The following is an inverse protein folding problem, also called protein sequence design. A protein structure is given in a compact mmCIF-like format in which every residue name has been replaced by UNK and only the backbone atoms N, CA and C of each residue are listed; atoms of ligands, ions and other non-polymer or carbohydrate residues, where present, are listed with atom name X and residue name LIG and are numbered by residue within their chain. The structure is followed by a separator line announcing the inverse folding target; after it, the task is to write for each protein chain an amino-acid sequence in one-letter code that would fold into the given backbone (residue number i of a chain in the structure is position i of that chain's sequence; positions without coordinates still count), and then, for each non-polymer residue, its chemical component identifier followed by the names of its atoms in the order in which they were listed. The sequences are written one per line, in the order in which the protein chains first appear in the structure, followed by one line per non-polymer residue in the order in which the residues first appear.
data_IF_539758914009
#
_entry.id   IF_539758914009
#
_cell.length_a   1.000
_cell.length_b   1.000
_cell.length_c   1.000
_cell.angle_alpha   90.00
_cell.angle_beta   90.00
_cell.angle_gamma   90.00
#
_symmetry.space_group_name_H-M   'P 1'
#
loop_
_entity.id
_entity.type
_entity.pdbx_description
1 polymer ?
#
# COMPACT_ATOMS: atom_id res chain seq x y z
N UNK A 1 5.19 6.48 20.08
CA UNK A 1 6.03 6.19 20.97
C UNK A 1 6.55 6.62 21.97
N UNK A 2 5.42 7.14 22.68
CA UNK A 2 5.50 7.30 24.43
C UNK A 2 5.22 6.12 24.85
N UNK A 3 4.76 4.86 24.17
CA UNK A 3 3.79 3.97 24.45
C UNK A 3 5.32 3.08 24.43
N UNK A 4 6.11 3.36 23.86
CA UNK A 4 7.22 2.32 23.62
C UNK A 4 8.67 2.80 24.18
N UNK A 5 8.61 3.56 25.71
CA UNK A 5 9.69 4.09 26.28
C UNK A 5 10.45 2.86 26.68
N UNK A 6 9.93 1.41 27.10
CA UNK A 6 10.34 0.51 27.66
C UNK A 6 10.94 -0.50 26.59
N UNK A 7 10.35 -0.20 25.00
CA UNK A 7 10.75 -1.39 24.28
C UNK A 7 12.29 -0.89 23.46
N UNK A 8 13.05 -1.96 23.43
CA UNK A 8 14.27 -1.57 22.63
C UNK A 8 13.88 -1.70 21.05
N UNK A 9 14.50 -0.59 19.89
CA UNK A 9 14.40 -0.56 18.87
C UNK A 9 14.24 -1.83 17.98
N UNK A 10 15.04 -2.85 18.35
CA UNK A 10 15.85 -3.82 17.72
C UNK A 10 14.41 -5.39 17.80
N UNK A 11 13.17 -5.05 18.94
CA UNK A 11 11.92 -5.75 19.58
C UNK A 11 11.02 -5.06 18.36
N UNK A 12 10.87 -4.07 17.46
CA UNK A 12 9.70 -3.46 16.98
C UNK A 12 9.86 -4.42 15.52
N UNK A 13 8.79 -4.47 14.95
CA UNK A 13 8.72 -5.30 13.42
C UNK A 13 7.79 -4.29 13.07
N UNK A 14 7.72 -3.83 11.78
CA UNK A 14 6.77 -2.53 11.09
C UNK A 14 6.41 -3.75 9.60
N UNK A 15 5.14 -3.88 9.60
CA UNK A 15 5.61 -5.26 7.66
C UNK A 15 3.84 -3.51 7.59
N UNK A 16 4.23 -3.82 6.36
CA UNK A 16 3.20 -3.12 4.93
C UNK A 16 3.36 -3.37 4.10
N UNK A 17 2.59 -3.38 3.00
CA UNK A 17 2.53 -3.99 2.02
C UNK A 17 3.24 -3.81 0.57
N UNK A 18 3.85 -2.44 0.63
CA UNK A 18 4.63 -1.77 -0.35
C UNK A 18 5.88 -1.87 -0.08
N UNK A 19 6.95 -2.02 -1.06
CA UNK A 19 8.43 -1.14 -0.63
C UNK A 19 8.39 0.27 -0.53
N UNK A 20 7.46 0.93 -1.12
CA UNK A 20 7.23 2.29 -1.25
C UNK A 20 7.08 2.78 -0.31
N UNK A 21 5.74 2.00 0.57
CA UNK A 21 5.75 2.53 1.96
C UNK A 21 6.67 2.37 3.48
N UNK A 22 7.70 1.06 2.95
CA UNK A 22 8.39 0.57 3.89
C UNK A 22 9.53 1.43 4.16
N UNK A 23 10.01 1.63 2.84
CA UNK A 23 10.81 3.26 2.72
C UNK A 23 10.44 4.62 3.30
N UNK A 24 9.38 4.98 2.47
CA UNK A 24 9.04 6.31 3.43
C UNK A 24 8.92 6.18 4.30
N UNK A 25 8.33 4.94 5.18
CA UNK A 25 8.61 5.16 6.84
C UNK A 25 9.81 5.00 7.51
N UNK A 26 10.61 4.40 6.74
CA UNK A 26 12.09 4.49 7.29
C UNK A 26 12.45 5.92 7.25
N UNK A 27 12.43 6.75 6.08
CA UNK A 27 12.84 7.40 6.15
C UNK A 27 12.30 8.71 7.37
N UNK A 28 10.98 8.49 7.36
CA UNK A 28 10.31 9.45 8.96
C UNK A 28 10.75 8.88 9.44
N UNK A 29 11.23 7.78 9.61
CA UNK A 29 11.64 7.33 10.83
C UNK A 29 12.74 8.20 11.52
N UNK A 30 13.75 7.69 10.23
CA UNK A 30 14.64 8.68 10.71
C UNK A 30 14.81 9.89 10.56
N UNK A 31 13.94 10.69 10.34
CA UNK A 31 13.53 11.97 10.95
C UNK A 31 13.07 11.93 12.27
N UNK A 32 12.85 11.51 12.52
CA UNK A 32 11.78 11.08 14.34
C UNK A 32 12.65 10.82 15.19
N UNK A 33 13.60 9.81 15.14
CA UNK A 33 14.40 9.40 15.83
C UNK A 33 16.01 8.80 15.57
N UNK A 34 16.61 9.66 14.69
CA UNK A 34 17.99 9.52 13.98
C UNK A 34 18.47 7.85 13.70
N UNK A 35 19.46 7.81 14.20
CA UNK A 35 20.08 6.46 13.96
C UNK A 35 19.25 5.28 14.87
N UNK A 36 18.78 5.23 15.35
CA UNK A 36 17.66 4.64 16.19
C UNK A 36 17.15 3.91 15.08
N UNK A 37 16.12 4.50 14.58
CA UNK A 37 15.79 4.01 13.14
C UNK A 37 15.97 3.09 12.34
N UNK A 38 17.65 2.97 12.35
CA UNK A 38 18.41 1.81 12.06
C UNK A 38 17.73 0.12 12.54
N UNK A 39 17.15 0.03 13.79
CA UNK A 39 17.83 -0.94 14.39
C UNK A 39 16.19 -1.34 14.48
N UNK A 40 15.01 -0.83 13.85
CA UNK A 40 13.64 -1.55 13.58
C UNK A 40 13.99 -1.80 11.98
N UNK A 41 13.28 -3.41 12.69
CA UNK A 41 13.12 -3.64 11.54
C UNK A 41 11.80 -3.21 10.49
N UNK A 42 11.79 -2.43 9.53
CA UNK A 42 10.82 -2.27 8.71
C UNK A 42 10.87 -3.19 7.04
N UNK A 43 9.73 -3.66 6.75
CA UNK A 43 9.46 -4.66 5.68
C UNK A 43 8.45 -4.92 4.94
N UNK A 44 8.62 -5.43 3.47
CA UNK A 44 6.87 -5.61 3.82
C UNK A 44 6.70 -7.56 3.97
N UNK A 45 5.28 -7.52 4.17
CA UNK A 45 4.72 -8.99 4.52
C UNK A 45 5.51 -10.54 3.82
N UNK A 46 6.34 -10.23 2.12
CA UNK A 46 6.70 -11.04 1.55
C UNK A 46 8.33 -10.95 2.02
N UNK A 47 8.53 -9.63 2.15
CA UNK A 47 10.26 -9.88 2.27
C UNK A 47 10.54 -10.28 3.81
N UNK A 48 9.77 -10.13 4.76
CA UNK A 48 9.94 -10.65 5.77
C UNK A 48 9.82 -12.25 5.92
N UNK A 49 9.11 -12.75 5.14
CA UNK A 49 8.91 -14.19 4.79
C UNK A 49 9.83 -15.01 4.19
N UNK A 50 10.51 -13.75 3.48
CA UNK A 50 11.64 -14.84 2.98
C UNK A 50 13.04 -14.92 3.58
N UNK A 51 13.34 -13.62 3.89
CA UNK A 51 13.73 -13.66 5.74
C UNK A 51 14.00 -14.71 6.27
N UNK A 52 12.53 -15.21 6.99
CA UNK A 52 12.11 -16.08 7.84
C UNK A 52 12.94 -17.50 6.86
N UNK A 53 12.53 -17.37 5.78
CA UNK A 53 12.75 -18.66 5.41
C UNK A 53 14.41 -19.01 4.54
N UNK A 54 15.43 -17.65 5.09
CA UNK A 54 16.42 -17.79 4.79
C UNK A 54 16.55 -17.88 3.49
N UNK A 55 15.80 -17.62 1.74
CA UNK A 55 15.97 -17.64 0.67
C UNK A 55 16.25 -16.07 -0.01
N UNK A 56 17.12 -15.87 -1.05
CA UNK A 56 16.88 -14.76 -1.41
C UNK A 56 15.58 -14.87 -2.40
N UNK A 57 14.79 -13.89 -2.88
CA UNK A 57 13.45 -14.08 -3.26
C UNK A 57 13.33 -14.33 -4.65
N UNK A 58 12.83 -15.80 -5.24
CA UNK A 58 12.51 -15.52 -6.79
C UNK A 58 11.02 -16.01 -6.60
N UNK A 59 10.52 -15.53 -7.74
CA UNK A 59 9.04 -14.99 -8.05
C UNK A 59 8.51 -16.17 -8.55
N UNK A 60 8.75 -16.85 -8.74
CA UNK A 60 8.14 -18.53 -8.67
C UNK A 60 8.13 -18.76 -7.05
N UNK A 61 8.88 -18.27 -6.32
CA UNK A 61 8.30 -18.72 -4.57
C UNK A 61 7.45 -17.73 -4.25
N UNK A 62 7.15 -16.57 -4.62
CA UNK A 62 6.78 -15.47 -3.87
C UNK A 62 5.08 -15.39 -3.47
N UNK A 63 4.57 -16.38 -4.55
CA UNK A 63 3.11 -16.90 -3.99
C UNK A 63 2.64 -17.54 -3.19
N UNK A 64 3.72 -18.44 -2.29
CA UNK A 64 2.93 -18.69 -1.18
C UNK A 64 4.03 -18.83 -0.15
N UNK A 65 5.25 -17.86 0.03
CA UNK A 65 6.09 -17.32 0.96
C UNK A 65 5.69 -17.09 2.26
N UNK A 66 4.36 -16.67 2.40
CA UNK A 66 3.85 -15.70 3.19
C UNK A 66 3.11 -17.45 3.99
N UNK A 67 2.35 -17.98 3.84
CA UNK A 67 1.98 -19.21 4.04
C UNK A 67 3.15 -20.40 4.54
N UNK A 68 4.03 -20.37 3.75
CA UNK A 68 5.17 -21.26 4.20
C UNK A 68 5.88 -20.69 5.50
N UNK A 69 6.35 -19.42 5.14
CA UNK A 69 6.63 -18.79 7.03
C UNK A 69 5.69 -19.32 7.88
N UNK A 70 4.09 -19.08 7.43
CA UNK A 70 3.33 -19.31 8.57
C UNK A 70 3.57 -20.60 9.41
N UNK A 71 3.66 -21.78 8.33
CA UNK A 71 3.59 -22.90 8.37
C UNK A 71 5.25 -23.35 9.37
N UNK A 72 6.44 -22.67 8.65
CA UNK A 72 7.25 -23.01 9.83
C UNK A 72 7.32 -22.12 11.04
N UNK A 73 6.93 -21.17 11.01
CA UNK A 73 6.42 -20.44 12.49
C UNK A 73 5.28 -21.74 13.40
N UNK A 74 4.43 -21.99 13.09
CA UNK A 74 3.38 -22.75 13.82
C UNK A 74 4.08 -24.24 13.98
N UNK A 75 4.86 -24.69 13.54
CA UNK A 75 6.08 -26.10 13.61
C UNK A 75 6.93 -25.71 15.00
N UNK A 76 7.49 -24.27 14.64
CA UNK A 76 8.38 -24.00 15.44
C UNK A 76 10.18 -24.62 14.75
N UNK A 77 10.00 -24.20 13.36
CA UNK A 77 10.71 -24.42 12.77
C UNK A 77 11.99 -22.95 12.34
N UNK A 78 11.54 -21.88 12.86
CA UNK A 78 11.99 -20.80 12.72
C UNK A 78 12.52 -19.99 13.93
N UNK A 79 13.95 -19.76 14.12
CA UNK A 79 14.77 -19.53 15.96
C UNK A 79 14.03 -18.39 15.99
N UNK A 80 13.55 -18.48 17.02
CA UNK A 80 12.89 -17.52 18.24
C UNK A 80 13.80 -16.21 18.40
N UNK A 81 14.43 -16.00 17.82
CA UNK A 81 15.20 -14.47 17.84
C UNK A 81 15.01 -13.40 16.84
N UNK A 82 14.38 -14.68 15.45
CA UNK A 82 13.73 -14.31 14.31
C UNK A 82 12.63 -13.64 14.78
N UNK A 83 11.97 -14.39 15.46
CA UNK A 83 10.58 -14.12 15.66
C UNK A 83 10.29 -13.37 16.78
N UNK A 84 10.80 -13.23 17.95
CA UNK A 84 10.82 -12.86 19.51
C UNK A 84 10.65 -11.21 19.40
N UNK A 85 9.28 -10.94 18.36
CA UNK A 85 8.98 -9.38 18.74
C UNK A 85 8.69 -9.17 19.79
N UNK A 86 8.90 -7.58 20.66
CA UNK A 86 7.70 -7.68 21.76
C UNK A 86 6.48 -6.67 20.70
N UNK A 87 6.78 -5.96 19.60
CA UNK A 87 6.10 -5.04 19.15
C UNK A 87 6.07 -5.48 17.95
N UNK A 88 4.87 -5.56 16.85
CA UNK A 88 4.43 -5.40 15.63
C UNK A 88 3.22 -4.13 15.21
N UNK A 89 3.84 -3.66 14.36
CA UNK A 89 2.94 -2.89 14.02
C UNK A 89 2.93 -3.28 11.97
N UNK A 90 1.22 -3.05 11.87
CA UNK A 90 1.14 -3.65 10.85
C UNK A 90 0.19 -1.80 10.17
N UNK A 91 0.48 -1.57 8.97
CA UNK A 91 0.33 -0.55 8.16
C UNK A 91 -0.57 -0.61 7.01
N UNK A 92 -1.51 0.24 6.67
CA UNK A 92 -2.39 -0.25 6.02
C UNK A 92 -3.07 -1.32 6.05
N UNK A 93 -3.54 -1.58 7.46
CA UNK A 93 -4.23 -3.11 8.05
C UNK A 93 -5.29 -3.75 7.16
N UNK A 94 -6.12 -2.52 6.78
CA UNK A 94 -7.43 -3.13 5.58
C UNK A 94 -6.98 -4.01 4.22
N UNK A 95 -5.55 -4.08 4.52
CA UNK A 95 -5.36 -4.45 2.93
C UNK A 95 -4.77 -5.88 3.18
N UNK A 96 -4.78 -6.66 4.47
CA UNK A 96 -4.61 -8.01 4.83
C UNK A 96 -5.40 -8.69 4.10
N UNK A 97 -4.74 -10.51 3.43
CA UNK A 97 -5.57 -11.09 3.08
C UNK A 97 -5.39 -11.97 4.34
N UNK A 98 -5.77 -13.24 3.49
CA UNK A 98 -5.80 -14.60 4.87
C UNK A 98 -4.63 -15.06 5.22
N UNK A 99 -3.49 -14.72 4.18
CA UNK A 99 -2.05 -14.99 4.49
C UNK A 99 -1.49 -14.41 5.48
N UNK A 100 -1.40 -12.94 5.44
CA UNK A 100 -1.17 -12.20 6.29
C UNK A 100 -1.74 -12.11 7.28
N UNK A 101 -3.08 -12.00 7.84
CA UNK A 101 -3.81 -12.38 8.96
C UNK A 101 -3.16 -13.41 9.76
N UNK A 102 -3.20 -14.67 8.60
CA UNK A 102 -2.90 -16.23 9.56
C UNK A 102 -1.05 -15.79 10.40
N UNK A 103 0.09 -14.82 9.16
CA UNK A 103 1.33 -14.80 9.57
C UNK A 103 0.72 -14.16 11.03
N UNK A 104 0.35 -13.19 11.08
CA UNK A 104 -0.02 -12.30 12.76
C UNK A 104 -0.14 -13.03 13.13
N UNK A 105 -1.44 -13.46 13.09
CA UNK A 105 -1.99 -14.57 14.33
C UNK A 105 -0.92 -16.09 14.74
N UNK A 106 0.19 -16.19 13.67
CA UNK A 106 1.06 -17.19 14.19
C UNK A 106 2.54 -16.57 15.01
N UNK A 107 2.55 -15.28 14.44
CA UNK A 107 3.43 -14.49 15.75
C UNK A 107 2.85 -14.48 17.09
N UNK A 108 1.85 -13.66 16.97
CA UNK A 108 1.29 -13.75 18.21
C UNK A 108 1.05 -14.76 19.19
N UNK A 109 0.80 -16.05 18.62
CA UNK A 109 0.78 -17.17 19.04
C UNK A 109 1.98 -17.71 20.14
N UNK A 110 3.26 -16.87 19.00
CA UNK A 110 4.67 -17.46 19.74
C UNK A 110 5.04 -16.88 20.47
N UNK A 111 4.91 -15.84 20.61
CA UNK A 111 5.11 -14.76 21.68
C UNK A 111 3.58 -13.78 22.34
N UNK A 112 2.98 -14.45 23.34
CA UNK A 112 1.64 -14.07 24.28
C UNK A 112 1.93 -12.72 24.63
N UNK A 113 3.59 -12.26 24.50
CA UNK A 113 3.83 -10.50 25.06
C UNK A 113 3.51 -9.83 23.89
N UNK A 114 3.86 -10.09 22.79
CA UNK A 114 3.41 -9.32 21.90
C UNK A 114 2.38 -8.24 21.83
N UNK A 115 3.04 -7.13 21.50
CA UNK A 115 1.54 -6.03 21.25
C UNK A 115 1.07 -5.67 19.75
N UNK A 116 0.51 -5.92 19.33
CA UNK A 116 -0.16 -5.69 17.66
C UNK A 116 -0.66 -3.91 17.89
N UNK A 117 -0.26 -3.70 16.92
CA UNK A 117 -0.68 -2.04 16.33
C UNK A 117 -0.83 -1.76 15.02
N UNK A 118 -2.01 -2.44 14.82
CA UNK A 118 -3.03 -2.19 13.50
C UNK A 118 -3.35 -0.96 13.01
N UNK A 119 -3.10 -0.40 11.85
CA UNK A 119 -3.10 0.88 11.38
C UNK A 119 -3.96 0.97 10.12
N UNK A 120 -5.16 1.40 9.90
CA UNK A 120 -6.04 1.21 8.13
C UNK A 120 -6.88 1.86 8.61
N UNK A 121 -7.41 2.22 7.35
CA UNK A 121 -8.52 2.87 7.11
C UNK A 121 -9.29 1.72 5.89
N UNK A 122 -10.74 0.88 6.92
CA UNK A 122 -11.57 0.23 5.84
C UNK A 122 -12.78 1.02 4.89
N UNK A 123 -12.19 2.08 4.95
CA UNK A 123 -13.27 3.26 4.01
C UNK A 123 -12.48 3.10 2.92
N UNK A 124 -10.97 2.77 2.64
CA UNK A 124 -9.98 2.50 1.74
C UNK A 124 -9.41 1.27 1.47
N UNK A 125 -10.62 0.21 1.27
CA UNK A 125 -10.01 -1.45 1.10
C UNK A 125 -10.41 -1.00 -0.06
N UNK A 126 -9.37 -0.97 -1.24
CA UNK A 126 -9.68 -1.07 -3.13
C UNK A 126 -9.08 -2.29 -3.37
N UNK A 127 -8.55 -3.51 -2.72
CA UNK A 127 -7.79 -4.66 -3.23
C UNK A 127 -8.45 -5.92 -3.26
N UNK A 128 -9.67 -5.77 -2.23
CA UNK A 128 -10.72 -6.79 -2.63
C UNK A 128 -10.47 -7.82 -3.42
N UNK A 129 -10.34 -7.41 -4.80
CA UNK A 129 -9.78 -7.90 -6.09
C UNK A 129 -7.99 -9.35 -6.06
N UNK A 130 -7.19 -8.39 -5.40
CA UNK A 130 -6.53 -9.25 -4.96
C UNK A 130 -6.28 -10.09 -3.58
N UNK A 131 -7.22 -10.29 -2.95
CA UNK A 131 -7.87 -11.18 -2.16
C UNK A 131 -7.96 -10.60 -0.49
N UNK A 132 -7.66 -8.95 -0.47
CA UNK A 132 -7.55 -8.03 0.96
C UNK A 132 -9.21 -8.05 1.47
N UNK A 133 -9.05 -8.21 2.71
CA UNK A 133 -10.37 -8.08 3.40
C UNK A 133 -10.35 -6.81 4.69
N UNK A 134 -10.85 -6.40 4.81
CA UNK A 134 -10.54 -5.24 5.73
C UNK A 134 -11.45 -5.65 7.33
N UNK A 135 -12.26 -6.97 6.94
CA UNK A 135 -12.53 -7.85 7.84
C UNK A 135 -11.43 -8.49 8.65
N UNK A 136 -10.28 -8.94 8.52
CA UNK A 136 -9.46 -8.97 9.15
C UNK A 136 -8.52 -7.89 10.22
N UNK A 137 -8.82 -6.74 9.89
CA UNK A 137 -8.37 -5.83 10.68
C UNK A 137 -9.48 -5.59 11.62
N UNK A 138 -11.25 -6.12 11.40
CA UNK A 138 -11.97 -6.13 12.23
C UNK A 138 -12.07 -7.35 13.04
N UNK A 139 -11.35 -8.62 12.56
CA UNK A 139 -11.07 -9.66 13.38
C UNK A 139 -9.76 -9.43 14.80
N UNK A 140 -8.66 -8.50 14.18
CA UNK A 140 -7.74 -8.25 15.08
C UNK A 140 -8.34 -7.34 16.70
N UNK A 141 -9.17 -6.48 16.15
CA UNK A 141 -10.20 -5.69 17.01
C UNK A 141 -10.78 -6.04 18.15
N UNK A 142 -11.26 -7.61 17.57
CA UNK A 142 -11.93 -8.59 18.14
C UNK A 142 -10.93 -9.41 19.70
N UNK A 143 -9.94 -9.44 19.28
CA UNK A 143 -9.12 -9.94 20.18
C UNK A 143 -9.12 -9.65 21.50
N UNK A 144 -9.08 -10.39 22.80
CA UNK A 144 -8.83 -9.78 24.12
C UNK A 144 -8.16 -8.70 24.76
N UNK A 145 -8.37 -7.89 24.70
CA UNK A 145 -7.69 -6.82 25.55
C UNK A 145 -7.02 -5.56 24.68
N UNK A 146 -7.74 -5.84 23.17
CA UNK A 146 -7.74 -5.07 21.95
C UNK A 146 -8.42 -4.17 22.38
N UNK A 147 -7.84 -2.65 21.79
CA UNK A 147 -8.24 -0.78 22.04
C UNK A 147 -8.65 -0.70 20.67
N UNK A 148 -9.78 -0.43 19.81
CA UNK A 148 -10.46 0.55 18.73
C UNK A 148 -10.18 1.86 19.40
N UNK A 149 -9.49 2.67 18.43
CA UNK A 149 -9.05 4.17 18.49
C UNK A 149 -9.64 4.76 17.07
N UNK A 150 -10.80 5.34 16.64
CA UNK A 150 -10.77 5.99 15.60
C UNK A 150 -10.16 7.52 15.64
N UNK A 151 -9.59 7.77 14.54
CA UNK A 151 -8.45 8.98 14.34
C UNK A 151 -9.44 9.46 13.31
N UNK A 152 -10.29 10.54 14.29
CA UNK A 152 -11.30 11.65 13.33
C UNK A 152 -10.79 13.20 13.17
N UNK A 153 -9.39 13.61 13.42
CA UNK A 153 -8.39 15.19 12.59
C UNK A 153 -8.00 14.42 11.88
N UNK A 154 -8.07 15.14 10.76
CA UNK A 154 -7.77 15.45 9.50
C UNK A 154 -7.03 16.77 9.21
N UNK A 155 -5.41 16.48 8.64
CA UNK A 155 -4.58 17.28 8.81
C UNK A 155 -4.26 17.51 7.45
N UNK A 156 -4.56 17.00 6.38
CA UNK A 156 -3.96 16.76 5.10
C UNK A 156 -4.84 17.81 4.03
N UNK A 157 -6.20 17.71 4.29
CA UNK A 157 -7.30 17.67 3.32
C UNK A 157 -8.03 19.18 3.68
N UNK A 158 -8.20 20.37 3.15
CA UNK A 158 -9.06 21.50 3.80
C UNK A 158 -10.76 21.00 3.56
N UNK A 159 -11.39 21.46 3.92
CA UNK A 159 -12.87 21.34 5.06
C UNK A 159 -14.01 20.89 3.82
N UNK A 160 -14.15 21.15 2.61
CA UNK A 160 -15.09 20.62 1.45
C UNK A 160 -14.38 19.51 1.28
N UNK A 161 -13.21 19.31 0.92
CA UNK A 161 -12.71 17.87 0.17
C UNK A 161 -13.07 16.72 1.65
N UNK A 162 -12.78 17.03 3.13
CA UNK A 162 -13.14 16.52 3.73
C UNK A 162 -14.93 16.20 4.26
N UNK A 163 -15.85 17.36 3.87
CA UNK A 163 -17.11 16.91 4.14
C UNK A 163 -17.61 15.84 3.04
N UNK A 164 -17.38 16.23 1.74
CA UNK A 164 -17.55 15.58 0.74
C UNK A 164 -17.06 14.12 0.56
N UNK A 165 -16.04 13.92 1.52
CA UNK A 165 -15.74 12.32 1.62
C UNK A 165 -16.68 11.80 2.75
N UNK A 166 -16.80 12.67 4.10
CA UNK A 166 -17.86 12.02 4.86
C UNK A 166 -19.41 11.95 4.00
N UNK A 167 -19.54 12.78 3.30
CA UNK A 167 -20.87 12.19 2.83
C UNK A 167 -21.13 11.31 1.73
N UNK A 168 -20.03 11.02 1.43
CA UNK A 168 -19.46 9.72 0.00
C UNK A 168 -19.74 8.26 0.68
N UNK A 169 -18.91 8.36 1.88
CA UNK A 169 -18.53 7.58 2.83
C UNK A 169 -19.80 6.56 3.29
N UNK A 170 -20.88 7.72 3.11
CA UNK A 170 -22.08 7.11 4.06
C UNK A 170 -23.26 6.04 3.27
N UNK A 171 -22.39 5.86 1.93
CA UNK A 171 -22.99 4.83 1.02
C UNK A 171 -22.49 3.37 1.54
N UNK A 172 -21.47 3.24 2.22
CA UNK A 172 -20.64 1.92 3.18
C UNK A 172 -21.60 1.72 3.85
N UNK A 173 -22.03 0.78 3.77
CA UNK A 173 -23.25 -0.28 4.38
C UNK A 173 -21.92 -1.36 5.70
N UNK A 174 -21.00 -1.27 5.48
CA UNK A 174 -20.58 -2.09 6.94
C UNK A 174 -18.54 -1.56 6.95
N UNK A 175 -19.18 -0.54 8.09
CA UNK A 175 -18.23 0.33 8.24
C UNK A 175 -17.55 0.09 9.77
N UNK A 176 -16.02 -0.13 9.96
CA UNK A 176 -15.60 0.12 11.43
C UNK A 176 -15.59 1.64 12.40
N UNK A 177 -15.84 2.61 11.55
CA UNK A 177 -15.81 4.26 11.97
C UNK A 177 -17.07 4.39 11.69
N UNK A 178 -17.14 4.84 12.43
CA UNK A 178 -18.51 5.57 13.24
C UNK A 178 -18.59 7.34 13.39
N UNK A 179 -17.50 7.89 13.64
CA UNK A 179 -17.05 8.92 13.39
C UNK A 179 -17.33 10.20 12.13
N UNK A 180 -17.27 11.00 11.88
CA UNK A 180 -17.01 11.83 10.46
C UNK A 180 -15.53 12.21 11.15
N UNK A 181 -15.10 12.52 10.14
CA UNK A 181 -13.72 13.16 9.91
C UNK A 181 -13.61 14.35 10.01
N UNK A 182 -13.18 15.18 10.76
CA UNK A 182 -12.69 16.68 10.69
C UNK A 182 -11.49 17.36 10.00
N UNK A 183 -12.25 18.55 9.56
CA UNK A 183 -11.00 19.05 8.84
C UNK A 183 -10.00 19.65 9.97
N UNK A 184 -9.22 20.22 10.06
CA UNK A 184 -8.09 20.49 11.04
C UNK A 184 -7.26 21.94 9.91
N UNK A 185 -7.33 22.14 9.12
CA UNK A 185 -7.41 23.47 7.99
C UNK A 185 -8.40 24.51 7.77
N UNK A 186 -7.32 25.62 7.99
CA UNK A 186 -8.54 26.37 7.90
C UNK A 186 -9.28 26.79 6.76
N UNK A 187 -8.76 26.14 5.76
CA UNK A 187 -8.89 26.64 4.35
C UNK A 187 -9.94 25.78 3.87
N UNK A 188 -11.04 26.12 3.32
CA UNK A 188 -12.11 25.79 2.70
C UNK A 188 -11.47 24.53 1.82
N UNK A 189 -11.40 25.07 0.73
CA UNK A 189 -10.72 24.21 -0.67
C UNK A 189 -12.23 24.22 -1.38
N UNK A 190 -12.25 23.49 -2.63
CA UNK A 190 -13.37 23.33 -3.59
C UNK A 190 -13.73 21.53 -3.92
N UNK A 191 -14.53 20.90 -4.03
CA UNK A 191 -15.31 20.06 -4.86
C UNK A 191 -15.96 20.14 -6.10
N UNK A 192 -15.87 19.84 -6.86
CA UNK A 192 -16.34 19.79 -8.30
C UNK A 192 -16.89 18.26 -8.80
N UNK A 193 -17.95 18.12 -9.45
CA UNK A 193 -17.98 17.27 -10.15
C UNK A 193 -18.96 17.25 -11.19
N UNK A 194 -18.21 16.74 -12.53
CA UNK A 194 -18.21 17.18 -13.46
C UNK A 194 -19.03 15.77 -14.68
N UNK A 195 -20.08 15.62 -14.94
CA UNK A 195 -20.56 14.43 -15.63
C UNK A 195 -20.19 15.12 -17.15
N UNK A 196 -19.49 14.43 -17.91
CA UNK A 196 -19.38 14.20 -19.29
C UNK A 196 -20.32 13.06 -19.92
N UNK A 197 -20.73 13.33 -21.12
CA UNK A 197 -21.69 12.66 -21.90
C UNK A 197 -20.46 11.42 -22.96
N UNK A 198 -19.34 11.57 -23.25
CA UNK A 198 -17.90 11.20 -24.21
C UNK A 198 -18.05 10.15 -23.47
N UNK A 199 -17.66 8.74 -24.38
CA UNK A 199 -16.69 7.43 -23.93
C UNK A 199 -14.96 8.15 -23.11
N UNK A 200 -14.75 9.25 -24.27
CA UNK A 200 -13.31 9.26 -23.82
C UNK A 200 -13.36 10.90 -23.31
N UNK A 201 -12.99 10.46 -22.01
CA UNK A 201 -13.32 11.84 -20.70
C UNK A 201 -11.79 12.40 -20.89
N UNK A 202 -11.00 11.54 -21.59
CA UNK A 202 -9.30 12.69 -21.66
C UNK A 202 -9.32 13.54 -22.25
N UNK A 203 -9.97 13.74 -23.23
CA UNK A 203 -10.04 15.40 -23.82
C UNK A 203 -10.62 16.57 -23.32
N UNK A 204 -11.83 16.32 -22.76
CA UNK A 204 -12.51 17.32 -21.79
C UNK A 204 -11.60 17.19 -20.43
N UNK A 205 -11.13 16.37 -19.89
CA UNK A 205 -10.27 16.82 -18.68
C UNK A 205 -8.98 17.51 -18.79
N UNK A 206 -8.29 16.85 -19.98
CA UNK A 206 -7.01 18.00 -20.49
C UNK A 206 -7.47 19.41 -21.20
N UNK A 207 -8.34 19.72 -21.19
CA UNK A 207 -9.36 21.01 -21.60
C UNK A 207 -9.28 22.06 -20.42
N UNK A 208 -9.98 21.09 -19.62
CA UNK A 208 -9.89 21.69 -17.93
C UNK A 208 -8.72 21.61 -17.37
N UNK A 209 -7.53 20.65 -17.57
CA UNK A 209 -6.79 21.46 -17.56
C UNK A 209 -5.71 22.19 -17.97
N UNK A 210 -5.81 22.25 -18.95
CA UNK A 210 -5.30 23.63 -19.60
C UNK A 210 -5.85 24.66 -19.14
N UNK A 211 -7.18 25.17 -18.80
CA UNK A 211 -8.02 26.56 -18.33
C UNK A 211 -7.50 26.41 -17.12
N UNK A 212 -7.13 25.44 -16.39
CA UNK A 212 -7.10 25.68 -14.69
C UNK A 212 -5.22 26.67 -14.46
N UNK A 213 -6.06 27.49 -13.66
CA UNK A 213 -5.22 28.92 -13.38
C UNK A 213 -4.60 28.32 -11.86
N UNK A 214 -4.69 27.37 -11.40
CA UNK A 214 -4.14 27.06 -9.55
C UNK A 214 -2.60 26.99 -9.77
N UNK A 215 -2.60 27.55 -8.26
CA UNK A 215 -0.95 27.19 -8.54
C UNK A 215 -0.59 25.97 -7.70
N UNK A 216 0.76 25.66 -7.60
CA UNK A 216 1.10 24.17 -6.76
C UNK A 216 1.09 23.02 -7.92
N UNK A 217 1.38 21.59 -7.27
CA UNK A 217 1.15 20.27 -8.01
C UNK A 217 -0.11 20.01 -7.89
N UNK A 218 -0.89 19.18 -9.28
CA UNK A 218 -1.77 18.27 -9.62
C UNK A 218 -1.61 17.25 -9.80
N UNK A 219 -2.52 16.41 -8.93
CA UNK A 219 -2.52 14.63 -9.26
C UNK A 219 -4.17 14.53 -10.50
N UNK A 220 -3.90 13.45 -11.26
CA UNK A 220 -5.17 12.91 -11.66
C UNK A 220 -4.96 11.75 -11.59
N UNK A 221 -6.34 11.22 -11.21
CA UNK A 221 -6.37 9.72 -10.77
C UNK A 221 -6.84 9.02 -11.88
N UNK A 222 -6.85 7.61 -12.31
CA UNK A 222 -7.49 7.50 -13.30
C UNK A 222 -7.59 5.86 -13.15
N UNK A 223 -8.65 5.25 -13.50
CA UNK A 223 -9.08 3.40 -13.23
C UNK A 223 -8.04 2.76 -13.41
N UNK A 224 -6.96 2.83 -14.81
CA UNK A 224 -6.36 2.13 -15.30
C UNK A 224 -5.21 2.66 -15.56
N UNK A 225 -3.87 1.97 -15.81
CA UNK A 225 -2.62 2.31 -16.29
C UNK A 225 -2.57 2.92 -18.03
N UNK A 226 -3.24 2.17 -18.39
CA UNK A 226 -3.51 2.58 -19.65
C UNK A 226 -3.87 3.71 -20.01
N UNK A 227 -4.98 4.18 -19.42
CA UNK A 227 -5.76 5.43 -18.98
C UNK A 227 -4.53 6.41 -18.99
N UNK A 228 -3.53 6.40 -17.45
CA UNK A 228 -2.77 7.12 -17.00
C UNK A 228 -1.64 7.29 -17.98
N UNK A 229 -1.36 6.44 -18.63
CA UNK A 229 -0.02 6.54 -20.32
C UNK A 229 -0.83 7.79 -20.76
N UNK A 230 -2.57 7.13 -21.55
CA UNK A 230 -2.49 8.19 -22.72
C UNK A 230 -2.86 9.44 -22.18
N UNK A 231 -3.49 9.63 -20.92
CA UNK A 231 -3.13 11.09 -20.16
C UNK A 231 -1.89 11.76 -20.34
N UNK A 232 -0.70 11.32 -20.06
CA UNK A 232 0.34 11.63 -19.96
C UNK A 232 0.70 12.06 -21.15
N UNK A 233 0.64 11.21 -22.40
CA UNK A 233 0.91 11.30 -23.20
C UNK A 233 0.18 12.70 -24.18
N UNK A 234 -1.32 12.74 -23.74
CA UNK A 234 -2.31 14.08 -24.31
C UNK A 234 -1.97 15.21 -23.75
N UNK A 235 -1.11 15.63 -22.30
CA UNK A 235 -1.00 16.21 -21.70
C UNK A 235 0.61 16.77 -22.12
N UNK A 236 1.16 15.90 -22.57
CA UNK A 236 2.77 16.60 -23.16
C UNK A 236 2.06 17.25 -24.36
N UNK A 237 1.20 16.76 -25.26
CA UNK A 237 1.31 17.32 -26.60
C UNK A 237 0.63 18.31 -26.52
N UNK A 238 -0.15 19.35 -25.53
CA UNK A 238 -0.37 20.59 -25.37
C UNK A 238 0.32 21.44 -24.34
N UNK A 239 1.89 20.53 -24.48
CA UNK A 239 2.66 20.98 -23.34
C UNK A 239 2.10 21.60 -22.03
N UNK A 240 1.73 20.39 -21.44
CA UNK A 240 1.81 20.62 -20.12
C UNK A 240 3.16 19.57 -19.89
N UNK A 241 3.87 20.45 -18.25
CA UNK A 241 4.82 19.06 -17.82
C UNK A 241 3.84 17.72 -16.95
N UNK A 242 4.31 16.30 -17.55
CA UNK A 242 3.46 15.45 -16.35
C UNK A 242 4.22 14.36 -16.37
N UNK A 243 4.64 13.92 -15.33
CA UNK A 243 5.07 12.57 -14.56
C UNK A 243 4.40 11.53 -14.50
N UNK A 244 4.07 10.59 -15.21
CA UNK A 244 3.76 9.62 -14.57
C UNK A 244 4.12 8.56 -13.46
N UNK A 245 3.47 8.62 -12.04
CA UNK A 245 3.21 8.29 -10.99
C UNK A 245 3.09 6.96 -10.97
N UNK A 246 3.78 5.89 -11.17
CA UNK A 246 2.98 4.29 -11.26
C UNK A 246 4.23 3.62 -10.39
N UNK A 247 3.48 2.92 -9.32
CA UNK A 247 4.00 1.29 -8.96
C UNK A 247 4.72 1.20 -10.02
N UNK A 248 5.92 0.21 -9.55
CA UNK A 248 6.67 -0.54 -10.38
C UNK A 248 6.69 -1.97 -9.70
N UNK A 249 5.94 -1.97 -8.37
CA UNK A 249 5.41 -3.43 -8.37
C UNK A 249 4.99 -4.53 -9.03
N UNK A 250 5.43 -5.55 -9.59
CA UNK A 250 5.04 -6.16 -10.59
C UNK A 250 4.83 -6.02 -12.14
N UNK A 251 5.93 -3.77 -11.89
CA UNK A 251 5.65 -3.90 -13.78
C UNK A 251 6.55 -4.58 -14.33
N UNK A 252 6.55 -5.78 -15.07
CA UNK A 252 7.93 -6.37 -15.72
C UNK A 252 7.83 -6.11 -17.24
N UNK A 253 8.83 -5.27 -17.73
CA UNK A 253 8.44 -4.69 -18.96
C UNK A 253 8.62 -5.94 -19.91
N UNK A 254 8.91 -7.31 -19.87
CA UNK A 254 9.06 -8.24 -20.59
C UNK A 254 7.21 -8.68 -20.76
N UNK A 255 6.29 -8.28 -19.54
CA UNK A 255 4.97 -8.78 -19.42
C UNK A 255 4.24 -7.92 -20.26
N UNK A 256 4.77 -6.89 -20.52
CA UNK A 256 3.86 -5.93 -21.75
C UNK A 256 3.46 -7.03 -23.01
N UNK A 257 2.69 -6.83 -23.61
CA UNK A 257 2.25 -7.38 -24.80
C UNK A 257 2.90 -7.69 -25.88
N UNK A 258 3.43 -6.03 -26.32
CA UNK A 258 4.13 -5.63 -27.31
C UNK A 258 5.41 -6.62 -27.02
N UNK A 259 6.04 -6.68 -25.91
CA UNK A 259 7.47 -7.07 -25.67
C UNK A 259 7.53 -8.39 -25.83
N UNK A 260 6.54 -9.19 -25.04
CA UNK A 260 6.08 -10.78 -25.23
C UNK A 260 5.96 -10.84 -27.08
N UNK A 261 5.23 -10.00 -27.51
CA UNK A 261 5.42 -10.28 -29.07
C UNK A 261 6.82 -10.42 -30.22
N UNK A 262 7.68 -9.02 -29.81
CA UNK A 262 8.78 -8.69 -29.83
C UNK A 262 9.79 -10.03 -29.91
N UNK A 263 9.62 -10.80 -28.15
CA UNK A 263 10.29 -11.98 -27.62
C UNK A 263 10.04 -13.00 -28.71
N UNK A 264 9.06 -13.18 -28.77
CA UNK A 264 8.29 -14.12 -29.53
C UNK A 264 9.08 -13.85 -31.54
N UNK A 265 8.94 -12.69 -31.70
CA UNK A 265 9.70 -12.93 -33.13
C UNK A 265 11.07 -12.98 -33.50
N UNK A 266 12.28 -12.65 -32.12
CA UNK A 266 13.29 -12.67 -32.20
C UNK A 266 13.66 -13.60 -31.73
N UNK A 267 12.71 -14.88 -30.97
CA UNK A 267 12.99 -16.19 -30.91
C UNK A 267 12.85 -17.30 -32.21
N UNK A 268 11.74 -16.81 -33.15
CA UNK A 268 11.68 -16.96 -34.43
C UNK A 268 12.88 -16.80 -35.30
N UNK A 269 13.94 -15.55 -35.30
CA UNK A 269 14.83 -15.47 -36.03
C UNK A 269 16.17 -16.09 -35.66
N UNK A 270 16.36 -16.09 -33.93
CA UNK A 270 17.84 -17.06 -33.81
C UNK A 270 18.02 -18.29 -34.35
N UNK A 271 16.73 -19.17 -34.97
CA UNK A 271 16.98 -20.22 -35.37
C UNK A 271 17.61 -19.97 -37.11
N UNK A 272 17.82 -19.03 -37.62
CA UNK A 272 18.79 -18.57 -38.46
C UNK A 272 20.18 -18.03 -38.09
N UNK A 273 21.33 -18.85 -38.59
CA UNK A 273 22.46 -18.51 -38.19
C UNK A 273 22.62 -16.93 -38.58
N UNK A 274 22.96 -16.43 -38.24
CA UNK A 274 23.46 -14.57 -38.83
C UNK A 274 24.90 -15.48 -39.22
N UNK A 275 24.82 -15.26 -40.72
CA UNK A 275 26.33 -15.52 -41.03
C UNK A 275 26.59 -14.33 -41.18
N UNK A 276 28.33 -13.92 -41.42
CA UNK A 276 29.16 -13.04 -40.95
C UNK A 276 29.36 -11.75 -42.31
#
# INVERSE_FOLDING_TARGET
LLLLKDVKHEQLLMLTFSRAAATEFKQRLMELIGNAAHFVEIKTFHSYCFDLLGRIGNLEDAKNVVAKATEMINQGEVEPNKIGKTVQVIDEAQDMGVEEHALVKALMNKNEEMRVIAVGDDDQSIYEFRGADSGYMYQLSQEPGSKLVEMTENYRSARQPVYFANEFVRGISKRMKSTPIISMREEDGWVGVTRHQSKYIFQPLVEELIHYRGSGTSCVLTQTNEEAVILVALLRKYGINSKLVQSMDGFLFWNMAEMRYFLRYLDKRVRTPLIP
#
